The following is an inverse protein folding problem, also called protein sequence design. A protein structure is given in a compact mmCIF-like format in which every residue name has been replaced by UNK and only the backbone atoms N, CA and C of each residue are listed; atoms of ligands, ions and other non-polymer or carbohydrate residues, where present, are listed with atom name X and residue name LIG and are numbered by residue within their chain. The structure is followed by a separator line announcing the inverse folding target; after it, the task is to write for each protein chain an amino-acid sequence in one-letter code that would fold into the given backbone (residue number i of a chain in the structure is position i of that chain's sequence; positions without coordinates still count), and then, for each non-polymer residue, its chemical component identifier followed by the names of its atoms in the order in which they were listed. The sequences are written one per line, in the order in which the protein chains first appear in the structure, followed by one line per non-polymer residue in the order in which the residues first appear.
data_IF_093371675559
#
_entry.id   IF_093371675559
#
_cell.length_a   1.000
_cell.length_b   1.000
_cell.length_c   1.000
_cell.angle_alpha   90.00
_cell.angle_beta   90.00
_cell.angle_gamma   90.00
#
_symmetry.space_group_name_H-M   'P 1'
#
loop_
_entity.id
_entity.type
_entity.pdbx_description
1 polymer ?
#
# COMPACT_ATOMS: atom_id res chain seq x y z
N UNK A 1 9.32 -27.53 -11.23
CA UNK A 1 10.15 -27.58 -12.19
C UNK A 1 11.66 -27.24 -11.69
N UNK A 2 12.45 -27.26 -12.31
CA UNK A 2 13.74 -27.46 -11.92
C UNK A 2 14.05 -25.99 -12.01
N UNK A 3 15.38 -25.82 -12.26
CA UNK A 3 15.97 -23.99 -12.05
C UNK A 3 16.35 -24.06 -13.76
N UNK A 4 16.70 -25.38 -14.35
CA UNK A 4 17.49 -25.48 -15.56
C UNK A 4 15.89 -25.41 -16.77
N UNK A 5 15.01 -26.10 -16.31
CA UNK A 5 13.81 -26.04 -16.89
C UNK A 5 13.17 -24.58 -16.98
N UNK A 6 13.07 -23.91 -15.78
CA UNK A 6 12.78 -22.54 -15.65
C UNK A 6 13.60 -21.80 -17.04
N UNK A 7 14.81 -21.94 -16.67
CA UNK A 7 15.70 -21.00 -17.57
C UNK A 7 15.49 -21.30 -18.81
N UNK A 8 15.39 -22.45 -19.21
CA UNK A 8 15.10 -23.30 -20.45
C UNK A 8 13.81 -22.54 -20.94
N UNK A 9 12.95 -22.51 -20.10
CA UNK A 9 11.77 -21.69 -20.64
C UNK A 9 11.48 -20.59 -20.92
N UNK A 10 12.22 -19.51 -20.17
CA UNK A 10 12.20 -18.28 -20.00
C UNK A 10 12.81 -18.02 -21.74
N UNK A 11 14.14 -18.77 -22.13
CA UNK A 11 14.70 -18.85 -23.07
C UNK A 11 14.00 -18.94 -24.45
N UNK A 12 13.05 -20.00 -24.46
CA UNK A 12 12.26 -20.48 -25.31
C UNK A 12 11.12 -18.78 -25.52
N UNK A 13 10.31 -18.82 -24.43
CA UNK A 13 9.36 -17.77 -24.74
C UNK A 13 10.29 -16.29 -25.20
N UNK A 14 11.43 -16.11 -24.94
CA UNK A 14 11.69 -14.68 -25.60
C UNK A 14 12.37 -14.61 -27.16
N UNK A 15 13.01 -16.08 -27.87
CA UNK A 15 12.84 -16.77 -28.78
C UNK A 15 11.59 -16.04 -29.37
N UNK A 16 10.48 -16.73 -29.16
CA UNK A 16 9.40 -16.49 -29.66
C UNK A 16 8.79 -15.25 -30.11
N UNK A 17 9.25 -14.54 -29.24
CA UNK A 17 9.19 -12.94 -29.09
C UNK A 17 10.01 -12.25 -30.49
N UNK A 18 11.41 -12.80 -30.23
CA UNK A 18 12.23 -12.36 -31.19
C UNK A 18 11.77 -12.64 -32.77
N UNK A 19 11.38 -13.93 -33.24
CA UNK A 19 10.78 -14.60 -33.74
C UNK A 19 9.43 -13.68 -34.83
N UNK A 20 8.32 -12.99 -33.78
CA UNK A 20 7.25 -12.33 -34.15
C UNK A 20 7.28 -11.66 -35.52
N UNK A 21 8.90 -11.21 -35.47
CA UNK A 21 9.11 -10.04 -36.11
C UNK A 21 8.73 -8.66 -35.55
N UNK A 22 8.31 -8.04 -34.88
CA UNK A 22 7.86 -7.45 -33.54
C UNK A 22 8.83 -6.95 -32.57
N UNK A 23 10.40 -5.97 -32.97
CA UNK A 23 11.33 -5.80 -32.44
C UNK A 23 11.37 -4.87 -31.48
N UNK A 24 10.09 -4.19 -31.50
CA UNK A 24 9.77 -3.12 -29.69
C UNK A 24 9.36 -4.45 -29.08
N UNK A 25 8.39 -5.30 -29.14
CA UNK A 25 7.75 -5.80 -28.40
C UNK A 25 8.75 -7.03 -27.60
N UNK A 26 9.61 -8.02 -28.52
CA UNK A 26 10.93 -8.64 -28.14
C UNK A 26 11.82 -7.42 -27.40
N UNK A 27 12.18 -6.86 -27.66
CA UNK A 27 12.83 -5.72 -26.23
C UNK A 27 12.23 -5.47 -24.94
N UNK A 28 11.16 -4.76 -25.43
CA UNK A 28 10.04 -5.03 -24.07
C UNK A 28 9.85 -6.06 -23.17
N UNK A 29 10.07 -7.16 -23.94
CA UNK A 29 9.92 -8.69 -23.06
C UNK A 29 11.10 -9.04 -22.30
N UNK A 30 12.81 -8.52 -23.01
CA UNK A 30 13.85 -8.52 -22.25
C UNK A 30 14.12 -7.82 -21.38
N UNK A 31 13.45 -6.42 -21.39
CA UNK A 31 13.50 -5.28 -20.48
C UNK A 31 12.53 -5.30 -18.95
N UNK A 32 11.49 -6.03 -19.33
CA UNK A 32 10.87 -6.78 -18.73
C UNK A 32 11.77 -8.14 -17.56
N UNK A 33 12.12 -8.93 -18.15
CA UNK A 33 12.62 -10.06 -17.39
C UNK A 33 14.02 -9.19 -16.71
N UNK A 34 14.68 -8.66 -17.11
CA UNK A 34 15.77 -7.65 -16.81
C UNK A 34 15.28 -6.92 -15.54
N UNK A 35 14.44 -6.10 -15.80
CA UNK A 35 13.92 -5.84 -14.32
C UNK A 35 13.63 -6.25 -13.30
N UNK A 36 12.65 -7.70 -13.82
CA UNK A 36 12.12 -8.32 -12.48
C UNK A 36 13.75 -9.13 -11.76
N UNK A 37 14.48 -9.95 -12.79
CA UNK A 37 15.62 -10.30 -12.13
C UNK A 37 16.30 -9.45 -11.04
N UNK A 38 16.65 -8.14 -11.81
CA UNK A 38 17.07 -7.08 -11.09
C UNK A 38 16.59 -7.10 -9.60
N UNK A 39 15.31 -6.95 -9.30
CA UNK A 39 14.06 -6.51 -8.43
C UNK A 39 14.71 -7.83 -7.26
N UNK A 40 14.26 -8.95 -8.03
CA UNK A 40 14.19 -10.44 -7.09
C UNK A 40 15.73 -10.00 -6.30
N UNK A 41 17.03 -9.41 -7.41
CA UNK A 41 18.15 -10.24 -7.06
C UNK A 41 18.53 -9.01 -5.71
N UNK A 42 18.13 -8.29 -5.72
CA UNK A 42 17.74 -6.77 -5.06
C UNK A 42 17.45 -7.48 -3.20
N UNK A 43 16.42 -8.07 -3.31
CA UNK A 43 15.47 -8.51 -2.20
C UNK A 43 16.03 -9.84 -1.69
N UNK A 44 16.33 -10.85 -2.57
CA UNK A 44 17.66 -11.63 -2.21
C UNK A 44 19.04 -11.24 -1.17
N UNK A 45 19.54 -10.55 -1.80
CA UNK A 45 20.32 -9.73 -1.56
C UNK A 45 20.15 -9.01 -0.19
N UNK A 46 19.55 -8.37 0.11
CA UNK A 46 18.75 -7.75 1.44
C UNK A 46 19.04 -8.87 2.67
N UNK A 47 17.52 -9.53 1.65
CA UNK A 47 17.33 -11.28 2.75
C UNK A 47 18.87 -12.02 3.31
N UNK A 48 19.70 -11.86 2.62
CA UNK A 48 21.08 -12.87 2.83
C UNK A 48 21.66 -12.10 4.01
N UNK A 49 21.93 -10.80 3.63
CA UNK A 49 22.76 -9.86 4.17
C UNK A 49 21.93 -9.45 5.88
N UNK A 50 20.59 -10.05 5.78
CA UNK A 50 20.08 -9.40 7.18
C UNK A 50 20.09 -10.86 7.81
N UNK A 51 19.73 -12.22 7.20
CA UNK A 51 19.67 -13.06 7.85
C UNK A 51 21.95 -13.25 8.67
N UNK A 52 22.39 -12.86 7.79
CA UNK A 52 24.23 -12.97 8.21
C UNK A 52 24.42 -11.95 9.42
N UNK A 53 23.82 -10.89 9.40
CA UNK A 53 24.09 -10.07 10.55
C UNK A 53 22.76 -9.81 11.30
N UNK A 54 21.77 -10.76 11.63
CA UNK A 54 20.33 -10.83 12.47
C UNK A 54 21.03 -11.61 13.79
N UNK A 55 20.24 -11.14 14.71
CA UNK A 55 19.82 -11.76 16.04
C UNK A 55 19.39 -13.13 16.04
N UNK A 56 18.57 -13.69 17.58
CA UNK A 56 17.86 -14.98 17.40
C UNK A 56 16.63 -15.25 16.75
N UNK A 57 16.23 -14.28 16.15
CA UNK A 57 14.83 -14.64 15.61
C UNK A 57 14.98 -14.16 13.76
N UNK A 58 15.31 -15.68 12.93
CA UNK A 58 15.99 -15.19 11.88
C UNK A 58 14.36 -14.20 11.14
N UNK A 59 12.90 -14.80 11.21
CA UNK A 59 12.21 -14.79 10.41
C UNK A 59 11.43 -12.92 11.20
N UNK A 60 11.85 -12.37 12.15
CA UNK A 60 11.40 -11.18 12.76
C UNK A 60 12.17 -9.76 11.96
N UNK A 61 13.53 -10.40 11.58
CA UNK A 61 14.72 -10.24 10.72
C UNK A 61 14.42 -9.27 9.24
N UNK A 62 13.57 -10.44 9.01
CA UNK A 62 13.21 -10.06 7.52
C UNK A 62 12.12 -9.61 7.36
N UNK A 63 11.11 -9.85 8.11
CA UNK A 63 9.64 -8.99 8.20
C UNK A 63 9.77 -7.50 8.38
N UNK A 64 10.93 -7.38 9.21
CA UNK A 64 11.45 -5.56 9.54
C UNK A 64 11.53 -4.93 8.17
N UNK A 65 12.14 -5.53 7.23
CA UNK A 65 12.78 -4.98 5.78
C UNK A 65 11.54 -5.02 5.09
N UNK A 66 11.32 -3.74 4.63
CA UNK A 66 9.90 -3.43 4.11
C UNK A 66 10.13 -4.03 2.62
N UNK A 67 11.41 -4.25 1.69
CA UNK A 67 10.94 -4.61 0.58
C UNK A 67 11.50 -6.29 0.52
N UNK A 68 11.87 -6.60 1.65
CA UNK A 68 11.94 -8.51 1.93
C UNK A 68 10.18 -8.94 2.27
N UNK A 69 9.56 -8.11 3.36
CA UNK A 69 8.32 -7.66 3.79
C UNK A 69 7.39 -8.32 1.81
N UNK A 70 7.57 -7.52 1.00
CA UNK A 70 6.42 -7.39 0.22
C UNK A 70 6.75 -8.08 -0.85
N UNK A 71 7.85 -8.85 -0.68
CA UNK A 71 8.25 -10.03 -1.47
C UNK A 71 8.17 -11.18 -0.73
N UNK A 72 7.69 -11.15 0.43
CA UNK A 72 7.08 -12.21 1.24
C UNK A 72 5.61 -11.99 0.85
N UNK A 73 5.14 -11.04 0.55
CA UNK A 73 3.85 -10.83 1.13
C UNK A 73 3.18 -11.09 -0.92
N UNK A 74 4.19 -10.49 -1.91
CA UNK A 74 3.64 -10.58 -3.21
C UNK A 74 3.45 -12.68 -3.51
N UNK A 75 4.32 -13.35 -2.75
CA UNK A 75 4.37 -14.72 -2.55
C UNK A 75 3.11 -15.44 -1.82
N UNK A 76 2.81 -15.07 -0.92
CA UNK A 76 1.63 -15.29 0.15
C UNK A 76 2.47 -16.25 1.15
N UNK A 77 4.05 -15.79 1.01
CA UNK A 77 4.92 -16.53 2.52
C UNK A 77 4.78 -15.45 3.55
N UNK A 78 4.11 -14.26 3.56
CA UNK A 78 4.38 -13.58 4.74
C UNK A 78 3.84 -14.21 5.91
N UNK A 79 4.15 -14.80 7.41
CA UNK A 79 3.98 -15.19 8.21
C UNK A 79 2.71 -13.97 8.87
N UNK A 80 2.91 -12.80 8.97
CA UNK A 80 1.53 -12.52 9.52
C UNK A 80 0.19 -12.35 8.71
N UNK A 81 -0.63 -11.96 9.13
CA UNK A 81 -2.07 -11.69 8.47
C UNK A 81 -2.16 -10.37 7.82
N UNK A 82 -2.99 -10.47 6.69
CA UNK A 82 -3.11 -8.77 6.39
C UNK A 82 -3.37 -8.11 7.02
N UNK A 83 -4.49 -8.15 7.79
CA UNK A 83 -4.84 -6.82 8.87
C UNK A 83 -3.56 -6.54 10.09
N UNK A 84 -2.57 -7.55 10.47
CA UNK A 84 -1.29 -7.42 10.91
C UNK A 84 -0.66 -6.63 10.32
N UNK A 85 -0.28 -6.84 9.06
CA UNK A 85 0.48 -6.17 8.35
C UNK A 85 -0.41 -4.59 7.43
N UNK A 86 -1.21 -4.35 7.62
CA UNK A 86 -2.26 -3.59 7.39
C UNK A 86 -2.23 -2.26 8.75
N UNK A 87 -2.06 -2.96 9.91
CA UNK A 87 -1.62 -2.35 10.96
C UNK A 87 -0.56 -1.75 11.68
N UNK A 88 0.67 -2.78 10.87
CA UNK A 88 1.77 -1.85 10.94
C UNK A 88 2.15 -0.90 9.68
N UNK A 89 1.51 -1.05 8.37
CA UNK A 89 1.67 0.34 7.74
C UNK A 89 0.77 1.73 8.25
N UNK A 90 -0.29 1.55 9.02
CA UNK A 90 -0.87 2.55 9.53
C UNK A 90 0.16 3.17 10.66
N UNK A 91 1.39 2.33 11.18
CA UNK A 91 1.62 3.21 12.35
C UNK A 91 2.52 3.40 11.49
N UNK A 92 3.49 2.82 10.85
CA UNK A 92 4.68 3.66 9.72
C UNK A 92 3.92 4.38 9.18
N UNK A 93 2.86 4.58 8.72
CA UNK A 93 2.62 6.01 8.54
C UNK A 93 2.10 7.35 9.73
N UNK A 94 2.70 6.81 10.60
CA UNK A 94 1.83 7.72 11.84
C UNK A 94 0.81 8.09 11.95
N UNK A 95 -0.44 7.07 11.56
CA UNK A 95 -1.33 7.25 11.62
C UNK A 95 -2.73 6.87 12.15
N UNK A 96 -1.93 5.50 13.49
CA UNK A 96 -2.68 4.86 14.05
C UNK A 96 -3.51 6.03 15.03
N UNK A 97 -3.12 6.91 15.65
CA UNK A 97 -3.95 7.94 16.18
C UNK A 97 -4.82 8.60 15.71
N UNK A 98 -5.00 8.16 14.11
CA UNK A 98 -6.04 9.48 13.66
C UNK A 98 -7.48 8.84 12.55
N UNK A 99 -6.76 7.38 12.59
CA UNK A 99 -7.09 6.06 11.71
C UNK A 99 -7.46 5.13 12.07
N UNK A 100 -8.58 4.25 12.75
CA UNK A 100 -8.50 2.57 12.76
C UNK A 100 -9.21 1.88 11.62
N UNK A 101 -8.48 0.58 11.31
CA UNK A 101 -9.36 -0.14 10.77
C UNK A 101 -10.50 -0.91 10.83
N UNK A 102 -11.69 -0.50 9.84
CA UNK A 102 -13.04 -0.68 9.89
C UNK A 102 -13.17 -2.13 9.50
N UNK A 103 -12.77 -2.86 8.35
CA UNK A 103 -12.85 -3.79 7.58
C UNK A 103 -11.76 -4.02 6.30
N UNK A 104 -11.97 -5.57 5.98
CA UNK A 104 -10.92 -5.23 4.44
C UNK A 104 -11.50 -6.26 4.16
N UNK A 105 -11.79 -6.12 2.74
CA UNK A 105 -12.36 -6.99 2.09
C UNK A 105 -11.34 -7.83 0.66
N UNK A 106 -11.07 -9.10 0.96
CA UNK A 106 -9.71 -9.48 0.32
C UNK A 106 -10.10 -10.09 -1.32
N UNK A 107 -12.05 -10.28 -1.26
CA UNK A 107 -11.84 -10.01 -2.50
C UNK A 107 -11.95 -9.22 -3.83
N UNK A 108 -11.84 -8.04 -3.09
CA UNK A 108 -12.22 -6.97 -4.13
C UNK A 108 -10.58 -6.28 -3.80
N UNK A 109 -9.79 -6.24 -2.58
CA UNK A 109 -8.45 -5.33 -2.02
C UNK A 109 -9.01 -4.19 -1.52
N UNK A 110 -10.47 -4.28 -0.82
CA UNK A 110 -10.97 -2.72 -0.46
C UNK A 110 -10.75 -2.32 1.34
N UNK A 111 -9.48 -2.02 1.65
CA UNK A 111 -9.55 -1.35 2.96
C UNK A 111 -10.27 -0.17 3.62
N UNK A 112 -11.09 -0.64 4.43
CA UNK A 112 -12.03 0.76 5.05
C UNK A 112 -11.80 0.94 6.42
N UNK A 113 -11.09 2.32 6.18
CA UNK A 113 -10.93 3.20 7.67
C UNK A 113 -11.92 3.63 8.04
N UNK A 114 -11.55 4.16 9.43
CA UNK A 114 -12.24 5.15 10.36
C UNK A 114 -11.90 6.06 11.01
N UNK A 115 -12.37 7.40 10.96
CA UNK A 115 -11.84 8.35 11.80
C UNK A 115 -11.73 7.98 13.25
N UNK A 116 -10.62 8.32 14.30
CA UNK A 116 -10.88 8.20 15.69
C UNK A 116 -11.21 9.40 16.05
N UNK A 117 -11.76 9.94 17.28
CA UNK A 117 -12.35 11.11 17.66
C UNK A 117 -11.39 11.91 18.14
N UNK A 118 -10.64 11.57 18.71
CA UNK A 118 -9.09 12.01 19.29
C UNK A 118 -7.89 12.55 18.08
N UNK A 119 -8.02 12.62 17.11
CA UNK A 119 -7.31 12.47 16.16
C UNK A 119 -7.05 13.74 15.43
N UNK A 120 -7.74 14.98 15.75
CA UNK A 120 -7.13 16.41 15.40
C UNK A 120 -7.65 17.21 14.16
N UNK A 121 -7.59 18.33 14.51
CA UNK A 121 -8.59 19.36 13.74
C UNK A 121 -8.43 18.36 12.12
N UNK A 122 -10.17 18.44 11.98
CA UNK A 122 -9.82 17.48 10.45
C UNK A 122 -10.35 18.38 9.43
N UNK A 123 -9.04 19.33 9.14
CA UNK A 123 -8.91 20.22 7.89
C UNK A 123 -8.60 19.53 6.88
N UNK A 124 -9.50 19.71 5.98
CA UNK A 124 -9.35 18.49 4.43
C UNK A 124 -7.73 18.47 4.13
N UNK A 125 -6.78 19.38 4.23
CA UNK A 125 -5.14 19.24 3.59
C UNK A 125 -4.59 17.94 4.57
N UNK A 126 -4.87 18.06 5.51
CA UNK A 126 -4.22 16.90 6.74
C UNK A 126 -5.07 15.37 6.47
N UNK A 127 -5.83 15.23 6.34
CA UNK A 127 -6.44 13.90 5.47
C UNK A 127 -5.96 13.43 4.51
N UNK A 128 -5.74 14.39 3.14
CA UNK A 128 -5.20 13.83 1.89
C UNK A 128 -3.40 13.72 2.26
N UNK A 129 -2.83 14.67 2.99
CA UNK A 129 -1.41 13.53 2.99
C UNK A 129 -1.38 12.98 4.14
N UNK A 130 -2.42 12.44 5.14
CA UNK A 130 -2.62 10.94 6.01
C UNK A 130 -2.99 10.26 4.81
N UNK A 131 -3.48 10.08 4.31
CA UNK A 131 -4.16 9.27 3.03
C UNK A 131 -2.77 8.87 1.95
N UNK A 132 -2.59 9.51 1.74
CA UNK A 132 -1.11 9.69 0.97
C UNK A 132 -0.14 8.53 1.82
N UNK A 133 -0.15 9.12 3.00
CA UNK A 133 1.15 8.00 3.78
C UNK A 133 0.95 6.69 3.85
N UNK A 134 -0.47 6.88 4.18
CA UNK A 134 -0.80 5.66 4.55
C UNK A 134 -0.90 4.20 3.44
N UNK A 135 -1.26 4.83 2.09
CA UNK A 135 -1.17 4.17 0.67
C UNK A 135 0.31 4.00 0.63
N UNK A 136 0.99 5.18 0.41
CA UNK A 136 2.61 4.77 0.57
C UNK A 136 2.92 3.36 1.05
N UNK A 137 2.57 3.23 2.71
CA UNK A 137 3.02 2.47 3.52
C UNK A 137 2.31 0.79 2.85
N UNK A 138 0.92 0.88 2.39
CA UNK A 138 0.01 -0.03 2.52
C UNK A 138 0.66 -1.06 0.92
N UNK A 139 1.10 0.18 0.14
CA UNK A 139 2.45 -0.23 -1.05
C UNK A 139 3.67 -1.62 -0.90
N UNK A 140 3.67 -0.79 0.30
CA UNK A 140 4.81 -1.94 0.79
C UNK A 140 5.03 -3.47 2.13
N UNK A 141 3.59 -2.76 2.96
CA UNK A 141 3.83 -3.79 3.74
C UNK A 141 2.36 -4.67 3.85
N UNK A 142 1.12 -4.19 2.79
CA UNK A 142 0.10 -4.97 2.15
C UNK A 142 -0.42 -4.80 0.37
N UNK A 143 0.20 -4.94 -0.58
CA UNK A 143 0.21 -4.98 -1.79
C UNK A 143 -0.90 -5.17 -2.22
N UNK A 144 -1.89 -6.00 -1.48
CA UNK A 144 -3.01 -6.61 -1.71
C UNK A 144 -3.95 -5.68 -1.84
N UNK A 145 -3.88 -4.52 -1.03
CA UNK A 145 -4.50 -3.55 -0.92
C UNK A 145 -4.33 -2.48 -1.91
N UNK A 146 -5.88 -2.89 -2.74
CA UNK A 146 -5.81 -2.15 -4.22
C UNK A 146 -6.68 -0.62 -4.20
N UNK A 147 -7.39 -0.62 -3.06
CA UNK A 147 -8.48 0.60 -3.03
C UNK A 147 -8.70 1.05 -1.47
N UNK A 148 -8.38 2.38 -1.04
CA UNK A 148 -8.42 3.06 0.44
C UNK A 148 -9.51 3.37 0.19
N UNK A 149 -10.47 2.93 1.57
CA UNK A 149 -11.85 4.03 1.89
C UNK A 149 -11.75 4.72 2.82
N UNK A 150 -11.46 5.81 3.23
CA UNK A 150 -11.23 6.75 4.43
C UNK A 150 -12.70 7.57 4.21
N UNK A 151 -13.51 7.76 5.20
CA UNK A 151 -14.48 9.31 5.67
C UNK A 151 -13.87 10.43 5.17
N UNK A 152 -14.96 10.73 4.23
CA UNK A 152 -14.50 12.03 3.38
C UNK A 152 -15.08 13.13 4.39
N UNK A 153 -14.52 14.06 4.17
CA UNK A 153 -14.27 15.30 5.25
C UNK A 153 -15.05 15.93 3.84
N UNK A 154 -16.76 15.48 3.41
CA UNK A 154 -17.08 16.31 2.87
C UNK A 154 -17.79 17.42 3.96
N UNK A 155 -18.12 18.72 2.76
CA UNK A 155 -18.62 19.53 4.30
C UNK A 155 -19.91 19.37 5.08
N UNK A 156 -20.12 19.53 6.15
CA UNK A 156 -20.80 18.83 7.38
C UNK A 156 -22.48 19.35 6.66
N UNK A 157 -23.31 18.32 6.06
CA UNK A 157 -24.63 18.85 6.04
C UNK A 157 -25.48 19.42 7.32
N UNK A 158 -24.80 20.44 7.90
CA UNK A 158 -25.48 20.65 9.01
C UNK A 158 -24.73 22.16 9.46
N UNK A 159 -24.35 23.15 8.90
CA UNK A 159 -24.28 24.10 9.61
C UNK A 159 -25.25 24.90 10.34
N UNK A 160 -25.21 24.86 11.42
CA UNK A 160 -25.72 25.24 12.81
C UNK A 160 -27.21 26.40 11.31
N UNK A 161 -28.21 26.36 11.62
CA UNK A 161 -28.65 27.50 10.97
C UNK A 161 -28.60 28.69 11.62
N UNK A 162 -27.72 29.66 10.91
CA UNK A 162 -27.21 31.03 11.44
C UNK A 162 -28.39 31.85 11.91
N UNK A 163 -29.19 31.73 13.06
CA UNK A 163 -30.23 32.76 13.61
C UNK A 163 -29.76 34.33 13.11
N UNK A 164 -30.28 34.60 11.92
CA UNK A 164 -30.48 35.78 11.98
C UNK A 164 -31.34 36.63 12.30
N UNK A 165 -30.71 37.57 13.40
CA UNK A 165 -30.95 38.03 14.18
C UNK A 165 -31.61 39.23 13.34
N UNK A 166 -32.84 39.76 12.85
CA UNK A 166 -33.42 40.78 12.20
C UNK A 166 -33.76 41.66 13.49
N UNK A 167 -33.26 42.74 13.06
CA UNK A 167 -33.54 44.56 13.19
C UNK A 167 -34.43 44.76 12.85
N UNK A 168 -35.97 44.74 13.31
CA UNK A 168 -36.81 45.70 12.67
C UNK A 168 -38.17 45.40 13.96
N UNK A 169 -39.05 46.59 13.62
CA UNK A 169 -38.94 47.97 14.11
C UNK A 169 -40.08 48.23 15.08
N UNK A 170 -40.54 49.46 15.22
CA UNK A 170 -41.20 50.19 14.08
C UNK A 170 -41.10 51.73 14.44
N UNK A 171 -41.08 52.15 13.18
CA UNK A 171 -41.35 54.00 13.55
C UNK A 171 -42.49 54.26 13.53
N UNK A 172 -42.87 55.48 14.61
CA UNK A 172 -43.66 55.85 14.72
C UNK A 172 -44.41 57.29 13.95
N UNK A 173 -45.04 57.30 13.56
CA UNK A 173 -45.50 58.92 12.65
C UNK A 173 -45.02 60.13 13.20
#
# INVERSE_FOLDING_TARGET
MSAEQTARRVEEILDAFAASGDGETARAAEELVRTLMEFYGAGLTRAVTLLKNGTADPLAVLIADEMVAGLLTLHDLHPEDTLTRVGRAVEAARAGATVGIEHFDPDTGTLRLNAREDGGCGCPSTMDATRQRIEAALSCFAPEVTVVEMPRSGPAAGEPALLQIGNRPPGAP
#
